data_IF_148405299899
#
_entry.id   IF_148405299899
#
_cell.length_a   1.000
_cell.length_b   1.000
_cell.length_c   1.000
_cell.angle_alpha   90.00
_cell.angle_beta   90.00
_cell.angle_gamma   90.00
#
_symmetry.space_group_name_H-M   'P 1'
#
loop_
_entity.id
_entity.type
_entity.pdbx_description
1 polymer ?
#
# COMPACT_ATOMS: atom_id res chain seq x y z
N UNK A 1 -3.78 -13.80 -26.53
CA UNK A 1 -2.38 -13.81 -25.33
C UNK A 1 -1.46 -13.28 -25.86
N UNK A 2 -1.46 -12.58 -26.80
CA UNK A 2 0.03 -11.69 -27.41
C UNK A 2 -0.62 -10.01 -26.79
N UNK A 3 -1.35 -9.86 -26.12
CA UNK A 3 -1.67 -8.46 -26.22
C UNK A 3 -1.34 -7.55 -25.04
N UNK A 4 -1.71 -8.83 -23.84
CA UNK A 4 -1.13 -8.22 -22.42
C UNK A 4 0.20 -8.33 -21.90
N UNK A 5 1.23 -8.75 -22.80
CA UNK A 5 2.71 -8.76 -22.27
C UNK A 5 3.18 -7.37 -23.18
N UNK A 6 3.01 -7.23 -24.23
CA UNK A 6 2.94 -5.88 -24.39
C UNK A 6 2.58 -4.79 -23.76
N UNK A 7 1.51 -5.14 -23.25
CA UNK A 7 1.10 -3.71 -22.25
C UNK A 7 1.86 -3.44 -20.74
N UNK A 8 2.41 -4.73 -20.24
CA UNK A 8 2.88 -4.79 -19.11
C UNK A 8 4.48 -4.27 -19.56
N UNK A 9 4.87 -4.46 -20.56
CA UNK A 9 6.51 -4.22 -20.99
C UNK A 9 6.66 -2.64 -21.05
N UNK A 10 5.24 -2.48 -21.55
CA UNK A 10 4.91 -0.81 -22.14
C UNK A 10 5.01 0.08 -20.87
N UNK A 11 4.50 -0.58 -19.91
CA UNK A 11 4.14 0.12 -18.51
C UNK A 11 5.06 0.10 -17.92
N UNK A 12 5.94 -0.99 -17.76
CA UNK A 12 7.05 -1.20 -16.80
C UNK A 12 8.58 -0.11 -17.12
N UNK A 13 8.67 0.42 -18.33
CA UNK A 13 9.05 1.75 -18.97
C UNK A 13 8.98 3.18 -18.06
N UNK A 14 7.55 3.32 -17.81
CA UNK A 14 6.88 4.26 -17.54
C UNK A 14 6.64 3.67 -15.80
N UNK A 15 6.76 3.14 -15.31
CA UNK A 15 7.25 2.97 -13.96
C UNK A 15 8.31 3.28 -12.83
N UNK A 16 9.70 3.41 -13.86
CA UNK A 16 10.49 3.52 -13.33
C UNK A 16 10.93 5.38 -13.42
N UNK A 17 10.13 5.70 -13.90
CA UNK A 17 10.40 7.46 -14.21
C UNK A 17 8.82 7.98 -13.58
N UNK A 18 8.21 7.55 -12.96
CA UNK A 18 6.71 8.01 -12.71
C UNK A 18 7.21 8.90 -11.12
N UNK A 19 6.88 10.02 -10.89
CA UNK A 19 7.58 11.13 -9.49
C UNK A 19 6.53 10.24 -8.29
N UNK A 20 6.72 10.06 -6.91
CA UNK A 20 6.01 9.48 -5.85
C UNK A 20 4.73 10.45 -5.80
N UNK A 21 4.86 11.23 -5.69
CA UNK A 21 3.49 12.19 -5.49
C UNK A 21 2.05 11.26 -6.71
N UNK A 22 3.16 11.25 -8.27
CA UNK A 22 1.80 10.66 -8.83
C UNK A 22 1.54 9.29 -8.44
N UNK A 23 1.98 8.69 -8.38
CA UNK A 23 2.07 7.09 -7.84
C UNK A 23 1.18 7.09 -6.81
N UNK A 24 1.29 7.73 -5.83
CA UNK A 24 0.38 7.94 -4.70
C UNK A 24 -1.21 8.51 -5.15
N UNK A 25 -0.96 9.62 -5.87
CA UNK A 25 -2.35 9.97 -6.05
C UNK A 25 -3.09 9.06 -6.86
N UNK A 26 -2.29 8.00 -8.11
CA UNK A 26 -2.85 7.22 -9.18
C UNK A 26 -3.27 5.84 -8.59
N UNK A 27 -2.92 5.34 -7.18
CA UNK A 27 -3.11 4.46 -6.27
C UNK A 27 -4.58 4.82 -5.82
N UNK A 28 -4.84 6.08 -5.61
CA UNK A 28 -6.13 6.87 -4.91
C UNK A 28 -7.12 6.80 -5.86
N UNK A 29 -6.86 7.17 -6.98
CA UNK A 29 -8.00 7.08 -8.56
C UNK A 29 -8.22 6.08 -8.50
N UNK A 30 -7.20 4.98 -8.50
CA UNK A 30 -7.75 3.07 -8.78
C UNK A 30 -8.78 2.89 -7.86
N UNK A 31 -8.54 3.21 -6.56
CA UNK A 31 -9.59 2.92 -5.73
C UNK A 31 -10.90 3.64 -5.91
N UNK A 32 -11.08 5.06 -5.86
CA UNK A 32 -11.77 5.83 -6.56
C UNK A 32 -12.98 4.71 -7.60
N UNK A 33 -12.12 4.97 -8.54
CA UNK A 33 -12.87 4.51 -9.76
C UNK A 33 -13.14 2.71 -9.93
N UNK A 34 -12.66 1.71 -8.60
CA UNK A 34 -13.14 0.74 -8.44
C UNK A 34 -14.23 0.57 -7.27
N UNK A 35 -14.78 1.93 -7.03
CA UNK A 35 -15.91 2.48 -5.66
C UNK A 35 -17.17 2.97 -6.92
N UNK A 36 -16.54 3.55 -8.16
CA UNK A 36 -17.81 3.98 -8.64
C UNK A 36 -18.67 3.28 -9.46
N UNK A 37 -19.66 3.17 -9.15
CA UNK A 37 -20.75 2.68 -10.39
C UNK A 37 -20.99 3.27 -12.16
N UNK A 38 -20.18 4.40 -12.41
CA UNK A 38 -20.18 4.97 -13.33
C UNK A 38 -18.92 4.14 -14.48
N UNK A 39 -19.91 4.31 -15.61
CA UNK A 39 -18.67 3.65 -17.16
C UNK A 39 -17.77 4.56 -17.18
N UNK A 40 -18.20 6.14 -17.28
CA UNK A 40 -17.33 6.92 -17.19
C UNK A 40 -17.12 8.35 -16.31
N UNK A 41 -16.21 8.31 -16.37
CA UNK A 41 -15.75 9.99 -15.28
C UNK A 41 -15.15 11.26 -16.10
N UNK A 42 -15.09 12.13 -15.25
CA UNK A 42 -14.34 13.49 -15.64
C UNK A 42 -13.30 13.79 -14.97
N UNK A 43 -12.61 14.84 -15.40
CA UNK A 43 -11.22 15.18 -14.42
C UNK A 43 -12.25 15.98 -13.55
N UNK A 44 -13.24 17.02 -13.41
CA UNK A 44 -14.04 17.61 -12.81
C UNK A 44 -14.65 16.55 -12.01
N UNK A 45 -15.22 16.04 -12.07
CA UNK A 45 -15.50 14.73 -10.69
C UNK A 45 -14.74 14.32 -10.23
N UNK A 46 -13.50 13.79 -10.79
CA UNK A 46 -12.60 13.69 -9.91
C UNK A 46 -12.05 14.58 -8.75
N UNK A 47 -11.50 15.74 -9.31
CA UNK A 47 -11.29 16.75 -8.69
C UNK A 47 -12.33 17.15 -7.44
N UNK A 48 -13.44 17.07 -7.02
CA UNK A 48 -14.60 17.37 -6.98
C UNK A 48 -14.24 16.02 -5.26
N UNK A 49 -14.37 14.39 -6.17
CA UNK A 49 -13.74 13.95 -5.04
C UNK A 49 -12.24 13.68 -4.28
N UNK A 50 -11.33 14.29 -5.14
CA UNK A 50 -10.37 14.21 -4.28
C UNK A 50 -9.71 15.57 -3.61
N UNK A 51 -10.15 16.93 -4.25
CA UNK A 51 -9.60 18.22 -3.42
C UNK A 51 -8.81 18.32 -4.72
N UNK A 52 -8.11 17.60 -5.48
CA UNK A 52 -6.73 17.99 -6.55
C UNK A 52 -7.45 18.71 -7.73
N UNK A 53 -6.30 19.57 -8.00
CA UNK A 53 -6.64 20.65 -9.90
C UNK A 53 -7.02 19.50 -10.42
N UNK A 54 -8.04 20.17 -11.44
CA UNK A 54 -8.08 19.02 -12.67
C UNK A 54 -6.85 18.87 -13.48
N UNK A 55 -5.91 20.02 -13.36
CA UNK A 55 -5.34 19.84 -14.48
C UNK A 55 -3.87 18.68 -13.52
N UNK A 56 -3.78 19.05 -12.13
CA UNK A 56 -2.86 17.35 -12.07
C UNK A 56 -3.85 16.52 -11.87
N UNK A 57 -4.50 16.20 -12.22
CA UNK A 57 -5.30 14.95 -12.40
C UNK A 57 -4.76 14.60 -13.84
N UNK A 58 -5.52 15.48 -15.15
CA UNK A 58 -4.54 15.37 -16.46
C UNK A 58 -3.19 15.17 -16.71
N UNK A 59 -2.48 15.67 -16.40
CA UNK A 59 -1.13 15.25 -16.27
C UNK A 59 -1.29 13.94 -15.75
N UNK A 60 -1.64 13.49 -14.44
CA UNK A 60 -1.62 12.29 -13.64
C UNK A 60 -1.35 11.17 -14.72
N UNK A 61 -2.80 11.64 -15.33
CA UNK A 61 -3.38 10.61 -16.58
C UNK A 61 -2.79 10.78 -17.81
N UNK A 62 -1.87 11.36 -18.06
CA UNK A 62 -1.44 11.93 -19.32
C UNK A 62 -0.32 11.07 -19.50
N UNK A 63 0.54 10.71 -18.01
CA UNK A 63 1.48 10.07 -17.96
C UNK A 63 1.52 8.01 -18.31
N UNK A 64 0.02 7.80 -18.17
CA UNK A 64 -0.08 6.48 -18.82
C UNK A 64 -0.27 6.73 -19.82
N UNK A 65 -0.39 7.61 -21.09
CA UNK A 65 -0.41 7.55 -22.59
C UNK A 65 -1.84 6.76 -23.19
N UNK A 66 -2.86 7.18 -22.67
CA UNK A 66 -4.09 6.46 -22.65
C UNK A 66 -4.80 7.12 -24.21
N UNK A 67 -4.50 6.76 -25.27
CA UNK A 67 -5.03 7.24 -26.78
C UNK A 67 -6.84 7.75 -26.99
N UNK A 68 -7.04 6.81 -25.86
CA UNK A 68 -8.75 7.05 -26.13
C UNK A 68 -9.46 8.45 -25.66
N UNK A 69 -9.43 9.66 -25.98
CA UNK A 69 -10.32 10.22 -25.96
C UNK A 69 -10.84 11.41 -24.90
N UNK A 70 -9.98 12.20 -24.82
CA UNK A 70 -10.46 13.68 -23.32
C UNK A 70 -11.91 14.52 -23.64
N UNK A 71 -12.81 14.28 -24.53
CA UNK A 71 -13.23 15.46 -24.90
C UNK A 71 -14.78 14.94 -24.37
N UNK A 72 -15.02 13.42 -23.80
CA UNK A 72 -15.76 12.94 -22.87
C UNK A 72 -16.15 12.29 -21.92
N UNK A 73 -15.26 12.49 -21.33
CA UNK A 73 -13.94 11.95 -19.81
C UNK A 73 -13.89 10.51 -20.46
N UNK A 74 -13.13 9.67 -19.50
CA UNK A 74 -12.14 8.57 -19.23
C UNK A 74 -13.33 7.53 -18.86
N UNK A 75 -12.63 6.75 -19.86
CA UNK A 75 -13.99 5.15 -19.63
C UNK A 75 -13.17 5.00 -18.23
N UNK A 76 -14.23 4.76 -17.50
CA UNK A 76 -13.79 4.01 -15.30
C UNK A 76 -12.82 2.97 -15.97
N UNK A 77 -13.33 2.14 -16.75
CA UNK A 77 -12.45 0.44 -16.59
C UNK A 77 -11.05 0.88 -17.05
N UNK A 78 -11.16 1.19 -18.47
CA UNK A 78 -10.08 1.33 -19.24
C UNK A 78 -8.87 1.99 -18.57
N UNK A 79 -9.36 3.29 -17.70
CA UNK A 79 -8.59 3.91 -16.57
C UNK A 79 -8.17 3.33 -15.96
N UNK A 80 -9.05 2.55 -14.99
CA UNK A 80 -8.50 2.05 -13.87
C UNK A 80 -7.69 1.05 -14.21
N UNK A 81 -7.61 -0.07 -15.17
CA UNK A 81 -7.14 -1.23 -15.82
C UNK A 81 -5.65 -0.74 -15.94
N UNK A 82 -5.37 0.41 -16.77
CA UNK A 82 -4.41 1.22 -17.09
C UNK A 82 -3.31 2.30 -15.79
N UNK A 83 -4.51 2.35 -14.92
CA UNK A 83 -3.07 2.76 -13.70
C UNK A 83 -2.68 1.55 -13.19
N UNK A 84 -3.82 0.36 -12.83
CA UNK A 84 -3.64 -1.11 -12.47
C UNK A 84 -1.97 -1.46 -12.90
N UNK A 85 -1.99 -1.57 -14.13
CA UNK A 85 -1.06 -2.14 -15.16
C UNK A 85 0.37 -1.31 -14.66
N UNK A 86 0.46 0.58 -14.69
CA UNK A 86 1.41 1.17 -14.82
C UNK A 86 1.81 0.90 -12.77
N UNK A 87 1.05 1.06 -12.41
CA UNK A 87 1.38 0.55 -10.60
C UNK A 87 2.05 -0.82 -10.03
N UNK A 88 1.81 -2.23 -11.32
CA UNK A 88 1.70 -3.25 -10.95
C UNK A 88 0.95 -3.78 -10.08
N UNK A 89 -0.35 -3.09 -10.12
CA UNK A 89 -0.87 -3.35 -9.10
C UNK A 89 -2.13 -4.19 -9.54
N UNK A 90 -1.72 -5.44 -10.10
CA UNK A 90 -2.35 -6.98 -10.77
C UNK A 90 -3.27 -7.56 -9.96
N UNK A 91 -4.35 -7.25 -9.92
CA UNK A 91 -5.60 -8.07 -9.41
C UNK A 91 -5.66 -9.24 -10.04
N UNK A 92 -4.76 -9.72 -11.34
CA UNK A 92 -5.26 -11.05 -11.98
C UNK A 92 -3.45 -11.85 -11.88
N UNK A 93 -2.55 -11.22 -11.40
CA UNK A 93 -1.51 -12.31 -11.27
C UNK A 93 -1.52 -12.76 -10.54
N UNK A 94 -2.53 -13.38 -9.86
CA UNK A 94 -2.31 -14.65 -8.56
C UNK A 94 -1.58 -14.20 -7.37
N UNK A 95 -0.32 -13.27 -7.69
CA UNK A 95 1.15 -13.18 -6.94
C UNK A 95 0.78 -12.09 -5.85
N UNK A 96 0.35 -12.78 -4.65
CA UNK A 96 0.21 -11.51 -3.06
C UNK A 96 1.05 -11.70 -2.66
N UNK A 97 2.28 -10.21 -1.73
CA UNK A 97 2.83 -9.44 -2.02
C UNK A 97 2.56 -10.01 0.22
N UNK A 98 3.45 -10.20 0.30
CA UNK A 98 3.12 -11.06 1.54
C UNK A 98 3.56 -10.21 3.08
N UNK A 99 2.92 -10.14 3.89
CA UNK A 99 2.80 -8.89 5.05
C UNK A 99 2.34 -9.59 5.83
N UNK A 100 3.19 -8.45 6.99
CA UNK A 100 2.47 -9.08 8.56
C UNK A 100 2.72 -7.95 9.61
N UNK A 101 2.10 -8.04 10.74
CA UNK A 101 2.37 -7.04 11.91
C UNK A 101 2.92 -7.38 12.48
N UNK A 102 3.27 -6.40 13.44
CA UNK A 102 4.45 -6.19 14.37
C UNK A 102 4.56 -5.39 15.90
N UNK A 103 3.46 -6.34 16.67
CA UNK A 103 2.84 -5.54 17.94
C UNK A 103 1.67 -5.28 17.91
N UNK A 104 1.03 -6.21 18.22
CA UNK A 104 -0.66 -6.97 18.79
C UNK A 104 -1.15 -6.19 19.86
N UNK A 105 -0.41 -4.73 19.79
CA UNK A 105 -1.54 -4.32 20.90
C UNK A 105 -2.45 -3.55 20.37
N UNK A 106 -3.86 -2.47 21.16
CA UNK A 106 -5.15 -2.70 20.40
C UNK A 106 -5.09 -2.38 18.69
N UNK A 107 -4.06 -1.43 18.79
CA UNK A 107 -4.20 -0.99 17.32
C UNK A 107 -3.56 -2.38 16.24
N UNK A 108 -2.53 -3.15 16.56
CA UNK A 108 -2.39 -3.71 15.58
C UNK A 108 -3.96 -5.16 15.94
N UNK A 109 -4.34 -5.65 17.00
CA UNK A 109 -5.29 -6.61 17.01
C UNK A 109 -6.72 -5.77 15.81
N UNK A 110 -7.02 -4.47 16.22
CA UNK A 110 -8.00 -3.93 15.16
C UNK A 110 -7.11 -4.12 13.67
N UNK A 111 -6.15 -4.24 13.66
CA UNK A 111 -5.46 -4.38 11.76
C UNK A 111 -5.77 -5.75 11.57
N UNK A 112 -5.22 -6.91 12.54
CA UNK A 112 -5.51 -8.06 12.25
C UNK A 112 -6.65 -8.75 11.46
N UNK A 113 -7.55 -8.36 12.60
CA UNK A 113 -9.31 -8.49 12.22
C UNK A 113 -10.15 -7.31 11.05
N UNK A 114 -8.88 -6.43 10.31
CA UNK A 114 -9.10 -5.70 9.61
C UNK A 114 -9.66 -6.34 8.24
N UNK A 115 -10.82 -6.22 7.34
CA UNK A 115 -11.16 -5.94 6.12
C UNK A 115 -10.35 -5.85 4.95
N UNK A 116 -9.25 -5.18 5.63
CA UNK A 116 -8.62 -3.78 4.38
C UNK A 116 -7.81 -5.04 3.39
N UNK A 117 -7.36 -5.80 4.10
CA UNK A 117 -6.39 -6.57 3.38
C UNK A 117 -7.72 -7.66 2.29
N UNK A 118 -9.00 -7.76 2.38
CA UNK A 118 -9.69 -8.49 1.86
C UNK A 118 -9.45 -8.02 0.01
N UNK A 119 -9.41 -8.41 -0.93
CA UNK A 119 -9.48 -8.04 -2.41
C UNK A 119 -8.57 -7.26 -2.45
N UNK A 120 -7.02 -7.18 -1.80
CA UNK A 120 -6.11 -6.63 -2.31
C UNK A 120 -4.79 -7.17 -2.48
N UNK A 121 -3.77 -6.54 -3.16
CA UNK A 121 -2.85 -7.09 -3.65
C UNK A 121 -2.33 -7.31 -2.05
N UNK A 122 -2.09 -7.39 -1.44
CA UNK A 122 -1.45 -7.65 0.10
C UNK A 122 -2.09 -9.41 0.68
N UNK A 123 -1.29 -10.24 1.19
CA UNK A 123 -1.63 -10.90 2.15
C UNK A 123 -1.25 -11.14 2.95
N UNK A 124 -1.83 -10.53 4.10
CA UNK A 124 -1.83 -10.98 5.68
C UNK A 124 -1.30 -12.59 6.29
N UNK A 125 -0.60 -12.85 6.71
CA UNK A 125 0.41 -14.29 6.77
C UNK A 125 1.21 -14.06 8.06
N UNK A 126 1.06 -13.33 9.33
CA UNK A 126 1.56 -13.47 10.08
C UNK A 126 1.14 -12.25 11.07
N UNK A 127 0.81 -12.21 12.33
CA UNK A 127 1.18 -11.14 13.39
C UNK A 127 2.25 -11.60 14.75
N UNK A 128 2.88 -10.42 15.16
CA UNK A 128 4.09 -11.02 16.03
C UNK A 128 3.98 -10.42 17.35
N UNK A 129 4.14 -10.71 18.32
CA UNK A 129 4.45 -9.97 19.67
C UNK A 129 5.34 -10.66 20.67
N UNK A 130 5.77 -9.60 21.49
CA UNK A 130 6.63 -9.84 22.36
C UNK A 130 5.96 -10.80 23.93
N UNK A 131 4.72 -10.45 24.10
CA UNK A 131 4.14 -10.90 24.58
C UNK A 131 3.59 -12.18 24.34
N UNK A 132 3.76 -13.43 25.03
CA UNK A 132 3.62 -14.78 24.75
C UNK A 132 2.48 -15.16 25.04
N UNK A 133 1.93 -15.26 26.68
CA UNK A 133 0.61 -14.96 27.03
C UNK A 133 -0.17 -14.70 26.05
N UNK A 134 -0.18 -13.51 25.45
CA UNK A 134 -1.06 -12.61 24.43
C UNK A 134 -1.17 -13.47 23.10
N UNK A 135 -0.35 -13.78 22.68
CA UNK A 135 -0.51 -14.79 21.50
C UNK A 135 -1.17 -15.83 21.41
N UNK A 136 -1.09 -16.36 22.89
CA UNK A 136 -1.82 -17.90 23.31
C UNK A 136 -2.82 -17.92 23.20
N UNK A 137 -3.72 -16.63 23.54
CA UNK A 137 -4.95 -16.17 24.05
C UNK A 137 -5.84 -15.82 22.76
N UNK A 138 -5.38 -14.91 22.09
CA UNK A 138 -5.64 -14.12 20.96
C UNK A 138 -6.30 -15.31 20.07
N UNK A 139 -7.25 -14.74 19.48
CA UNK A 139 -7.75 -15.37 17.81
C UNK A 139 -7.76 -14.65 16.60
N UNK A 140 -7.28 -15.23 15.62
CA UNK A 140 -7.12 -14.72 14.19
C UNK A 140 -7.18 -15.39 13.42
N UNK A 141 -7.28 -14.50 12.19
CA UNK A 141 -7.28 -15.46 11.21
C UNK A 141 -6.10 -15.65 10.57
N UNK A 142 -4.74 -15.20 11.15
CA UNK A 142 -3.54 -15.69 10.36
C UNK A 142 -2.59 -16.17 11.80
N UNK A 143 -1.45 -16.94 11.74
CA UNK A 143 -0.38 -17.12 12.91
C UNK A 143 -0.20 -16.37 13.44
N UNK A 144 -0.20 -16.49 14.46
CA UNK A 144 0.90 -15.33 15.63
C UNK A 144 2.28 -16.05 15.87
N UNK A 145 3.14 -15.25 16.26
CA UNK A 145 4.29 -15.95 16.60
C UNK A 145 5.24 -14.62 17.66
N UNK A 146 5.68 -15.14 18.27
CA UNK A 146 6.72 -14.25 19.54
C UNK A 146 7.41 -13.94 18.54
N UNK A 147 8.15 -12.56 18.65
CA UNK A 147 9.21 -11.70 18.31
C UNK A 147 10.34 -12.47 17.70
N UNK A 148 10.79 -12.87 18.73
CA UNK A 148 12.08 -14.39 19.04
C UNK A 148 12.10 -14.79 17.96
N UNK A 149 10.70 -15.53 17.31
CA UNK A 149 10.85 -15.77 15.73
C UNK A 149 10.74 -15.11 14.59
N UNK A 150 11.12 -13.88 14.80
CA UNK A 150 10.73 -13.09 13.67
C UNK A 150 11.53 -13.35 12.49
N UNK A 151 12.90 -13.28 12.75
CA UNK A 151 13.81 -13.64 12.04
C UNK A 151 13.31 -14.90 10.59
N UNK A 152 13.49 -16.11 11.31
CA UNK A 152 12.90 -17.58 10.74
C UNK A 152 11.21 -17.41 10.45
N UNK A 153 10.99 -16.80 11.23
CA UNK A 153 9.17 -16.19 10.03
C UNK A 153 9.23 -15.47 8.52
N UNK A 154 9.92 -14.51 9.03
CA UNK A 154 9.77 -13.62 7.99
C UNK A 154 10.54 -13.92 6.57
N UNK A 155 11.60 -15.33 6.81
CA UNK A 155 12.09 -15.90 5.55
C UNK A 155 11.48 -16.52 5.35
N UNK A 156 11.07 -18.03 6.13
CA UNK A 156 10.08 -19.08 5.70
C UNK A 156 8.52 -18.99 5.01
N UNK A 157 7.58 -17.76 5.69
CA UNK A 157 7.27 -17.04 4.85
C UNK A 157 7.12 -16.19 4.12
N UNK A 158 8.27 -15.41 3.06
CA UNK A 158 8.75 -14.75 2.18
C UNK A 158 8.42 -13.39 2.73
N UNK A 159 7.85 -13.19 3.77
CA UNK A 159 7.30 -11.35 4.26
C UNK A 159 8.38 -10.69 3.75
N UNK A 160 7.54 -10.25 3.01
CA UNK A 160 8.36 -8.24 1.72
C UNK A 160 7.44 -7.32 2.97
N UNK A 161 6.72 -7.28 3.33
CA UNK A 161 5.85 -5.62 4.07
C UNK A 161 6.01 -5.86 5.46
N UNK A 162 5.57 -5.11 6.42
CA UNK A 162 5.27 -5.41 7.71
C UNK A 162 4.63 -3.97 7.84
N UNK A 163 3.79 -4.20 8.74
CA UNK A 163 3.26 -2.66 9.36
C UNK A 163 3.54 -3.17 11.09
N UNK A 164 4.11 -1.56 11.57
CA UNK A 164 4.75 -1.56 13.05
C UNK A 164 3.86 -0.70 13.86
N UNK A 165 3.34 -1.60 14.89
CA UNK A 165 2.51 -1.02 15.77
C UNK A 165 2.99 -1.49 17.09
N UNK A 166 4.46 -0.74 17.59
CA UNK A 166 5.06 -1.18 18.88
C UNK A 166 5.30 -0.50 19.36
N UNK A 167 5.39 0.02 20.72
CA UNK A 167 5.99 1.34 21.43
C UNK A 167 6.79 2.02 20.94
N UNK A 168 6.72 3.15 21.30
CA UNK A 168 8.14 4.17 20.43
C UNK A 168 9.51 3.36 20.68
N UNK A 169 9.72 3.24 21.82
CA UNK A 169 10.93 3.22 22.15
C UNK A 169 11.33 1.61 22.12
N UNK A 170 10.54 0.48 21.36
CA UNK A 170 11.12 -0.66 20.43
C UNK A 170 11.26 -0.29 19.04
N UNK A 171 10.34 1.07 18.30
CA UNK A 171 10.33 1.05 16.94
C UNK A 171 11.35 1.06 16.19
N UNK A 172 12.46 1.71 16.52
CA UNK A 172 13.67 1.27 15.76
C UNK A 172 14.59 0.46 15.46
N UNK A 173 14.74 -0.10 16.24
CA UNK A 173 14.96 -1.66 17.07
C UNK A 173 14.44 -2.90 16.17
N UNK A 174 13.05 -2.82 16.04
CA UNK A 174 12.35 -3.51 15.29
C UNK A 174 12.32 -3.72 14.13
N UNK A 175 12.25 -2.18 13.79
CA UNK A 175 12.27 -2.38 12.10
C UNK A 175 13.76 -1.94 11.81
N UNK A 176 14.46 -2.22 12.69
CA UNK A 176 16.67 -2.82 12.03
C UNK A 176 16.35 -4.25 11.42
N UNK A 177 15.95 -4.91 12.97
CA UNK A 177 15.74 -6.52 12.58
C UNK A 177 14.83 -6.64 11.12
N UNK A 178 13.42 -6.30 10.98
CA UNK A 178 12.64 -6.08 10.00
C UNK A 178 13.81 -6.18 8.85
N UNK A 179 14.25 -5.24 8.67
CA UNK A 179 15.40 -4.71 7.60
C UNK A 179 16.31 -6.00 7.29
N UNK A 180 17.21 -6.35 8.43
CA UNK A 180 18.05 -7.29 8.50
C UNK A 180 17.71 -8.88 7.96
N UNK A 181 16.36 -8.69 8.07
CA UNK A 181 15.38 -10.12 7.72
C UNK A 181 15.15 -9.38 6.23
N UNK A 182 15.14 -8.76 5.12
CA UNK A 182 14.54 -8.62 4.08
C UNK A 182 13.18 -7.69 3.93
N UNK A 183 12.92 -7.62 4.25
CA UNK A 183 11.54 -6.21 4.45
C UNK A 183 12.08 -5.19 3.60
N UNK A 184 11.22 -5.24 2.70
CA UNK A 184 11.16 -4.32 1.42
C UNK A 184 10.27 -2.69 2.24
N UNK A 185 9.64 -2.83 2.53
CA UNK A 185 8.63 -1.70 3.67
C UNK A 185 7.85 -1.91 4.91
N UNK A 186 7.94 -0.48 5.32
CA UNK A 186 7.30 -1.03 6.63
C UNK A 186 6.39 0.46 6.70
N UNK A 187 4.93 0.24 7.12
CA UNK A 187 4.20 0.81 7.46
C UNK A 187 4.36 1.37 8.91
N UNK A 188 4.56 2.22 9.34
CA UNK A 188 4.84 2.86 10.51
C UNK A 188 4.04 3.90 11.46
N UNK A 189 3.00 3.05 12.32
CA UNK A 189 2.05 3.63 13.00
C UNK A 189 2.92 4.39 14.83
N UNK A 190 3.94 4.34 14.80
CA UNK A 190 4.37 4.51 15.84
C UNK A 190 4.82 6.13 15.73
N UNK A 191 5.35 7.12 16.83
CA UNK A 191 5.41 8.55 16.60
C UNK A 191 6.98 8.79 16.46
N UNK A 192 7.90 7.51 16.03
CA UNK A 192 9.63 7.64 15.62
C UNK A 192 9.51 7.66 14.38
N UNK A 193 10.36 9.23 13.69
CA UNK A 193 10.80 8.60 12.55
C UNK A 193 12.34 7.53 12.22
N UNK A 194 11.30 6.46 11.31
CA UNK A 194 12.50 5.93 11.45
C UNK A 194 13.66 5.60 9.99
N UNK A 195 14.94 5.71 10.52
CA UNK A 195 16.24 5.38 10.13
C UNK A 195 16.34 3.81 8.84
N UNK A 196 16.00 4.11 7.85
CA UNK A 196 16.91 2.89 7.19
C UNK A 196 17.60 3.19 5.93
N UNK A 197 17.93 1.97 5.27
CA UNK A 197 18.48 1.81 3.68
C UNK A 197 17.58 2.32 2.60
N UNK A 198 18.38 3.01 2.06
CA UNK A 198 17.76 3.72 1.37
C UNK A 198 16.79 3.25 -0.19
N UNK A 199 16.92 1.82 -0.20
CA UNK A 199 16.40 0.51 -0.81
C UNK A 199 14.89 -0.18 -0.20
N UNK A 200 14.90 0.30 1.35
CA UNK A 200 13.80 0.06 2.03
C UNK A 200 12.77 1.17 2.44
N UNK A 201 11.89 1.03 1.82
CA UNK A 201 10.71 2.40 2.03
C UNK A 201 10.04 2.11 3.69
N UNK A 202 9.70 3.54 3.63
CA UNK A 202 9.00 3.75 5.05
C UNK A 202 7.84 4.32 4.94
N UNK A 203 6.88 4.41 5.24
CA UNK A 203 5.57 5.54 5.54
C UNK A 203 5.31 5.29 7.10
N UNK A 204 4.89 6.55 6.98
CA UNK A 204 4.58 6.92 8.47
C UNK A 204 3.39 7.73 8.28
N UNK A 205 2.14 6.77 9.20
CA UNK A 205 0.88 7.02 9.42
C UNK A 205 0.73 7.30 10.73
N UNK A 206 0.40 8.90 10.65
CA UNK A 206 0.31 9.58 11.84
C UNK A 206 -0.77 10.56 11.74
N UNK A 207 -2.11 10.12 12.53
CA UNK A 207 -3.06 10.84 12.76
C UNK A 207 -3.03 12.21 12.82
N UNK A 208 -1.85 12.84 14.03
CA UNK A 208 -1.94 14.15 14.20
C UNK A 208 -1.53 14.62 13.49
N UNK A 209 -0.67 14.23 13.00
CA UNK A 209 0.46 14.66 11.48
C UNK A 209 -0.74 15.16 10.52
N UNK A 210 -1.55 14.26 9.77
CA UNK A 210 -2.34 14.49 9.10
C UNK A 210 -3.08 15.40 9.42
N UNK A 211 -4.13 15.96 10.70
CA UNK A 211 -4.81 16.86 11.11
C UNK A 211 -3.99 17.65 10.66
N UNK A 212 -2.91 17.95 11.57
CA UNK A 212 -2.04 19.72 11.21
C UNK A 212 -2.10 19.89 9.91
N UNK A 213 -1.32 18.87 9.07
CA UNK A 213 -1.47 19.17 7.48
C UNK A 213 -2.93 19.91 7.13
N UNK A 214 -3.94 19.65 7.72
CA UNK A 214 -5.70 20.01 7.16
C UNK A 214 -5.54 21.92 7.91
N UNK A 215 -5.18 22.15 9.36
CA UNK A 215 -5.41 23.09 9.74
C UNK A 215 -4.12 24.19 9.32
N UNK A 216 -3.14 23.54 8.55
CA UNK A 216 -1.85 24.38 8.30
C UNK A 216 -1.88 24.72 6.45
N UNK A 217 -3.22 24.71 5.95
CA UNK A 217 -3.33 25.17 4.66
C UNK A 217 -4.77 25.96 4.65
#
# INVERSE_FOLDING_TARGET
MTDDRILISRYNGIMKNLPNPSKKRLVILARILSQTGKNKVTSVELSALTGWSEATIRRDISILELHNGVSNGYDVKILHDAICAALNIEESSGQKHRCCIVGLGKLGEALLESSAFKGSNFELVAGFDSNVNKIEIMKASVPLFPTLDLERKVRSLKIEYAVLAVPDEKAQFMADRLVSYGVKGIVNYTNVVLTVPKDVRVEHVNTVVVLTGMVAG
#
